data_IF_149621086183
#
_entry.id   IF_149621086183
#
_cell.length_a   1.000
_cell.length_b   1.000
_cell.length_c   1.000
_cell.angle_alpha   90.00
_cell.angle_beta   90.00
_cell.angle_gamma   90.00
#
_symmetry.space_group_name_H-M   'P 1'
#
loop_
_entity.id
_entity.type
_entity.pdbx_description
1 polymer ?
#
# COMPACT_ATOMS: atom_id res chain seq x y z
N UNK A 1 -16.08 -17.47 20.02
CA UNK A 1 -15.50 -17.65 21.78
C UNK A 1 -14.93 -16.01 21.71
N UNK A 2 -15.62 -15.03 21.79
CA UNK A 2 -14.78 -13.70 22.21
C UNK A 2 -13.78 -14.06 22.83
N UNK A 3 -12.82 -13.10 21.54
CA UNK A 3 -11.17 -13.15 21.99
C UNK A 3 -10.95 -11.51 21.85
N UNK A 4 -10.77 -10.88 22.57
CA UNK A 4 -10.51 -9.23 22.76
C UNK A 4 -9.30 -9.46 22.17
N UNK A 5 -8.24 -8.35 22.39
CA UNK A 5 -7.31 -7.98 21.29
C UNK A 5 -6.16 -9.01 21.88
N UNK A 6 -5.21 -9.05 20.87
CA UNK A 6 -4.38 -10.03 21.86
C UNK A 6 -3.44 -9.23 22.61
N UNK A 7 -2.53 -9.95 23.55
CA UNK A 7 -1.63 -9.71 24.83
C UNK A 7 -0.89 -8.03 24.24
N UNK A 8 -0.01 -8.34 23.27
CA UNK A 8 0.23 -7.48 22.23
C UNK A 8 -0.53 -6.28 21.90
N UNK A 9 -1.34 -6.57 21.36
CA UNK A 9 -2.26 -5.35 20.91
C UNK A 9 -2.79 -4.76 21.95
N UNK A 10 -3.16 -4.95 23.10
CA UNK A 10 -3.73 -4.88 24.67
C UNK A 10 -2.39 -3.53 25.37
N UNK A 11 -1.28 -4.04 25.49
CA UNK A 11 -0.26 -3.34 25.60
C UNK A 11 0.07 -2.38 24.47
N UNK A 12 -0.39 -2.05 23.35
CA UNK A 12 -0.14 -0.88 22.49
C UNK A 12 -1.47 0.09 22.87
N UNK A 13 -2.59 -0.39 22.92
CA UNK A 13 -4.05 0.08 22.89
C UNK A 13 -3.48 0.84 24.70
N UNK A 14 -3.30 0.15 25.97
CA UNK A 14 -3.14 1.06 26.57
C UNK A 14 -2.01 2.26 27.00
N UNK A 15 -1.02 1.69 26.51
CA UNK A 15 0.39 3.27 25.95
C UNK A 15 -0.57 4.30 24.91
N UNK A 16 -1.16 3.86 24.32
CA UNK A 16 -1.78 5.07 23.18
C UNK A 16 -2.84 5.55 24.44
N UNK A 17 -3.85 4.47 25.06
CA UNK A 17 -4.73 5.54 25.80
C UNK A 17 -4.19 6.24 27.09
N UNK A 18 -3.21 5.91 28.02
CA UNK A 18 -2.46 6.74 28.73
C UNK A 18 -1.35 7.14 28.33
N UNK A 19 -0.85 7.64 27.04
CA UNK A 19 -0.47 9.04 26.78
C UNK A 19 -1.07 9.97 26.62
N UNK A 20 -0.89 10.81 27.32
CA UNK A 20 -1.28 12.39 27.04
C UNK A 20 -1.46 12.77 25.35
N UNK A 21 -2.92 12.93 25.28
CA UNK A 21 -3.07 13.12 23.30
C UNK A 21 -1.96 14.21 23.29
N UNK A 22 -1.45 15.25 24.36
CA UNK A 22 -0.76 16.49 23.69
C UNK A 22 0.93 16.27 23.79
N UNK A 23 1.15 14.52 23.83
CA UNK A 23 2.76 13.80 23.59
C UNK A 23 2.73 13.28 22.33
N UNK A 24 3.92 13.15 21.84
CA UNK A 24 3.67 12.52 20.59
C UNK A 24 3.82 11.71 20.82
N UNK A 25 3.25 10.65 19.93
CA UNK A 25 3.57 9.05 19.62
C UNK A 25 4.92 8.85 19.10
N UNK A 26 5.73 9.00 19.27
CA UNK A 26 6.88 8.28 18.61
C UNK A 26 7.44 7.43 19.54
N UNK A 27 7.46 7.45 20.70
CA UNK A 27 7.66 6.64 21.99
C UNK A 27 7.10 5.18 21.46
N UNK A 28 5.84 5.71 21.20
CA UNK A 28 4.61 4.40 21.45
C UNK A 28 4.92 3.18 19.97
N UNK A 29 5.39 4.21 18.93
CA UNK A 29 6.18 3.65 17.53
C UNK A 29 7.22 3.12 18.22
N UNK A 30 8.09 3.61 18.41
CA UNK A 30 9.40 2.90 18.76
C UNK A 30 9.00 1.58 19.67
N UNK A 31 8.41 1.87 20.09
CA UNK A 31 8.02 0.35 21.52
C UNK A 31 7.35 -0.60 20.64
N UNK A 32 6.75 -0.32 19.91
CA UNK A 32 5.87 -1.13 18.97
C UNK A 32 6.60 -1.67 17.74
N UNK A 33 7.59 -0.85 16.97
CA UNK A 33 8.41 -0.93 16.16
C UNK A 33 9.21 -2.35 16.70
N UNK A 34 9.70 -2.22 17.99
CA UNK A 34 10.26 -3.51 18.44
C UNK A 34 9.80 -4.54 18.60
N UNK A 35 8.74 -4.37 19.15
CA UNK A 35 7.60 -5.75 19.25
C UNK A 35 7.40 -6.36 17.71
N UNK A 36 7.11 -5.74 16.92
CA UNK A 36 7.16 -6.11 15.76
C UNK A 36 8.18 -6.76 15.23
N UNK A 37 9.61 -6.04 15.58
CA UNK A 37 10.82 -6.60 14.81
C UNK A 37 11.16 -7.97 15.63
N UNK A 38 10.82 -8.28 17.01
CA UNK A 38 10.57 -9.30 17.35
C UNK A 38 10.22 -10.64 17.20
N UNK A 39 8.67 -10.30 16.58
CA UNK A 39 7.87 -10.95 15.68
C UNK A 39 7.97 -11.17 14.40
N UNK A 40 9.01 -10.30 13.68
CA UNK A 40 9.16 -10.60 12.15
C UNK A 40 10.83 -11.56 12.49
N UNK A 41 11.59 -11.33 13.25
CA UNK A 41 12.60 -11.91 13.72
C UNK A 41 12.31 -13.78 13.90
N UNK A 42 11.19 -13.95 14.65
CA UNK A 42 10.65 -15.38 14.04
C UNK A 42 10.51 -15.95 13.67
N UNK A 43 9.78 -15.44 12.59
CA UNK A 43 9.05 -15.49 11.29
C UNK A 43 10.23 -15.93 10.58
N UNK A 44 11.11 -15.42 10.49
CA UNK A 44 12.37 -15.96 9.75
C UNK A 44 13.76 -16.62 10.69
N UNK A 45 13.68 -16.89 11.73
CA UNK A 45 14.71 -18.04 12.52
C UNK A 45 13.60 -18.82 13.09
N UNK A 46 12.43 -18.81 13.76
CA UNK A 46 11.64 -19.92 14.42
C UNK A 46 10.38 -19.82 13.67
N UNK A 47 9.95 -20.67 12.84
CA UNK A 47 8.76 -20.38 12.41
C UNK A 47 7.60 -21.40 13.20
N UNK A 48 8.41 -22.32 14.37
CA UNK A 48 7.26 -22.77 15.16
C UNK A 48 7.41 -22.30 16.30
N UNK A 49 7.78 -21.30 16.71
CA UNK A 49 7.91 -20.78 17.77
C UNK A 49 5.82 -20.61 18.70
N UNK A 50 5.94 -20.56 19.66
CA UNK A 50 4.16 -20.95 19.85
C UNK A 50 3.71 -19.75 20.20
N UNK A 51 4.38 -18.06 20.26
CA UNK A 51 4.03 -17.13 19.96
C UNK A 51 3.56 -17.00 18.57
N UNK A 52 4.19 -17.63 17.27
CA UNK A 52 3.69 -17.46 16.12
C UNK A 52 2.10 -18.39 16.03
N UNK A 53 1.39 -18.82 17.15
CA UNK A 53 0.07 -19.35 17.06
C UNK A 53 -0.84 -18.68 16.64
N UNK A 54 -1.05 -17.61 17.61
CA UNK A 54 -1.83 -16.90 17.08
C UNK A 54 -1.59 -16.27 15.42
N UNK A 55 -2.34 -16.62 14.83
CA UNK A 55 -2.33 -15.97 13.16
C UNK A 55 -2.48 -14.20 13.53
N UNK A 56 -3.05 -13.41 14.52
CA UNK A 56 -3.21 -11.98 14.70
C UNK A 56 -2.06 -11.80 15.41
N UNK A 57 -0.98 -12.20 16.11
CA UNK A 57 0.14 -11.96 16.66
C UNK A 57 0.64 -10.21 16.26
N UNK A 58 0.50 -9.31 18.03
CA UNK A 58 0.67 -8.02 17.18
C UNK A 58 -0.24 -7.20 16.35
N UNK A 59 -1.11 -7.68 15.82
CA UNK A 59 -1.99 -6.91 15.02
C UNK A 59 -3.07 -6.72 15.62
N UNK A 60 -3.87 -5.25 15.32
CA UNK A 60 -4.62 -5.10 16.43
C UNK A 60 -6.01 -5.04 15.83
N UNK A 61 -7.01 -5.77 16.55
CA UNK A 61 -8.40 -5.46 15.48
C UNK A 61 -9.49 -3.80 15.82
N UNK A 62 -8.93 -3.21 14.60
CA UNK A 62 -9.43 -1.25 14.58
C UNK A 62 -10.72 -1.13 14.92
N UNK A 63 -11.30 -2.22 14.73
CA UNK A 63 -13.12 -1.57 15.03
C UNK A 63 -13.23 -1.88 16.65
N UNK A 64 -12.62 -2.78 16.90
CA UNK A 64 -12.66 -3.77 18.48
C UNK A 64 -12.08 -2.89 19.60
N UNK A 65 -10.55 -1.42 18.73
CA UNK A 65 -10.16 -1.06 19.76
C UNK A 65 -10.74 0.35 20.14
N UNK A 66 -10.45 0.89 21.36
CA UNK A 66 -10.99 2.32 21.57
C UNK A 66 -10.93 3.54 20.56
N UNK A 67 -11.83 4.10 20.62
CA UNK A 67 -12.26 5.27 19.56
C UNK A 67 -10.66 6.04 19.58
N UNK A 68 -9.82 6.73 20.31
CA UNK A 68 -8.79 7.37 19.99
C UNK A 68 -7.68 6.48 18.98
N UNK A 69 -8.02 5.17 19.02
CA UNK A 69 -6.97 4.94 18.04
C UNK A 69 -7.61 5.28 16.65
N UNK A 70 -8.44 5.72 16.35
CA UNK A 70 -9.02 6.78 15.08
C UNK A 70 -9.19 7.53 14.90
N UNK A 71 -8.81 8.02 16.10
CA UNK A 71 -8.59 9.89 15.89
C UNK A 71 -6.96 10.48 15.91
N UNK A 72 -7.34 11.57 15.23
CA UNK A 72 -5.89 11.96 14.82
C UNK A 72 -4.95 12.84 16.01
N UNK A 73 -3.87 12.80 15.79
CA UNK A 73 -2.81 13.30 16.58
C UNK A 73 -2.20 13.94 16.12
N UNK A 74 -2.35 15.70 15.92
CA UNK A 74 -2.15 16.14 14.71
C UNK A 74 -0.67 17.16 15.18
N UNK A 75 0.61 16.95 14.66
CA UNK A 75 1.78 17.63 14.71
C UNK A 75 1.64 19.22 15.15
N UNK A 76 1.94 19.16 16.45
CA UNK A 76 2.53 20.75 16.96
C UNK A 76 3.08 21.46 15.75
N UNK A 77 3.03 22.49 14.80
CA UNK A 77 4.00 23.06 14.33
C UNK A 77 4.04 24.37 14.67
N UNK A 78 4.79 24.95 15.53
CA UNK A 78 5.42 26.38 15.95
C UNK A 78 5.72 27.49 15.29
N UNK A 79 6.32 27.07 14.31
CA UNK A 79 6.42 28.29 12.83
C UNK A 79 6.84 27.44 11.72
N UNK A 80 6.81 28.19 10.94
CA UNK A 80 7.22 27.97 9.00
C UNK A 80 8.58 27.14 9.24
N UNK A 81 9.60 27.41 9.93
CA UNK A 81 10.93 27.10 9.91
C UNK A 81 10.78 25.21 10.48
N UNK A 82 9.95 24.98 11.82
CA UNK A 82 9.70 23.61 11.84
C UNK A 82 8.90 22.85 11.03
N UNK A 83 8.14 23.67 9.84
CA UNK A 83 7.61 22.72 9.26
C UNK A 83 8.12 21.32 8.30
N UNK A 84 9.10 22.13 7.87
CA UNK A 84 9.91 20.51 7.28
C UNK A 84 10.86 20.22 7.54
N UNK A 85 11.61 20.51 9.12
CA UNK A 85 12.79 20.32 9.34
C UNK A 85 13.40 18.66 9.50
N UNK A 86 12.01 17.82 10.02
CA UNK A 86 12.71 16.03 9.86
C UNK A 86 11.46 15.42 8.69
N UNK A 87 10.58 16.54 7.89
CA UNK A 87 9.96 15.90 7.38
C UNK A 87 9.68 16.18 5.79
N UNK A 88 9.75 14.93 4.94
CA UNK A 88 9.78 15.16 3.76
C UNK A 88 8.26 15.22 2.89
N UNK A 89 7.77 15.81 1.82
CA UNK A 89 6.86 15.82 1.31
C UNK A 89 5.62 16.43 2.45
N UNK A 90 5.79 17.39 3.77
CA UNK A 90 4.71 17.99 4.46
C UNK A 90 3.43 18.45 4.13
N UNK A 91 2.85 17.62 4.64
CA UNK A 91 0.91 18.14 4.03
C UNK A 91 1.11 19.79 4.56
N UNK A 92 0.23 20.17 3.56
CA UNK A 92 0.20 21.66 4.21
C UNK A 92 -1.29 21.85 4.54
N UNK A 93 -1.82 23.01 4.78
CA UNK A 93 -2.80 22.98 5.97
C UNK A 93 -4.11 22.57 5.68
N UNK A 94 -4.74 22.50 4.06
CA UNK A 94 -5.98 22.24 3.75
C UNK A 94 -5.82 20.79 3.53
N UNK A 95 -4.49 19.91 3.76
CA UNK A 95 -4.68 18.40 3.96
C UNK A 95 -4.29 17.98 5.23
N UNK A 96 -4.24 18.77 6.04
CA UNK A 96 -3.77 18.36 7.37
C UNK A 96 -5.26 18.24 8.83
N UNK A 97 -5.38 17.35 8.40
CA UNK A 97 -7.07 16.98 9.83
C UNK A 97 -6.47 17.85 11.11
N UNK A 98 -7.42 18.19 11.84
CA UNK A 98 -7.44 18.96 12.95
C UNK A 98 -6.92 17.61 14.03
N UNK A 99 -6.69 18.20 15.01
CA UNK A 99 -6.52 16.95 16.56
C UNK A 99 -7.94 16.53 16.86
N UNK A 100 -7.76 15.99 16.93
CA UNK A 100 -9.54 14.94 17.36
C UNK A 100 -10.69 14.62 16.21
N UNK A 101 -9.89 14.54 14.90
CA UNK A 101 -10.69 14.27 13.89
C UNK A 101 -10.31 13.13 13.76
N UNK A 102 -11.51 12.50 13.06
CA UNK A 102 -11.15 10.82 12.55
C UNK A 102 -10.24 10.66 11.55
N UNK A 103 -9.08 9.65 11.88
CA UNK A 103 -7.83 9.21 11.61
C UNK A 103 -8.70 8.21 10.38
N UNK A 104 -9.72 7.83 10.74
CA UNK A 104 -10.12 6.13 10.10
C UNK A 104 -11.52 6.63 10.29
N UNK A 105 -12.09 5.67 9.62
CA UNK A 105 -13.83 5.60 9.54
C UNK A 105 -14.11 5.27 10.76
N UNK A 106 -15.61 5.55 10.92
CA UNK A 106 -15.58 5.72 13.03
C UNK A 106 -16.28 4.16 12.40
N UNK A 107 -16.79 2.98 12.16
CA UNK A 107 -17.24 2.16 12.51
C UNK A 107 -17.20 0.73 11.07
N UNK A 108 -17.25 -0.11 11.30
CA UNK A 108 -17.14 -1.59 10.98
C UNK A 108 -18.16 -1.26 9.51
N UNK A 109 -19.20 -0.94 9.20
CA UNK A 109 -20.29 -0.41 8.77
C UNK A 109 -19.97 0.06 7.65
N UNK A 110 -19.32 1.59 8.12
CA UNK A 110 -18.78 2.39 7.40
C UNK A 110 -17.43 1.75 6.27
N UNK A 111 -16.85 1.02 6.85
CA UNK A 111 -15.78 0.28 6.00
C UNK A 111 -16.19 -0.68 5.03
N UNK A 112 -17.10 -1.74 5.68
CA UNK A 112 -17.43 -2.59 4.91
C UNK A 112 -18.51 -1.92 3.63
N UNK A 113 -19.31 -0.45 3.34
CA UNK A 113 -19.85 0.00 2.59
C UNK A 113 -18.92 0.19 1.39
N UNK A 114 -17.50 0.88 2.05
CA UNK A 114 -16.91 1.49 1.35
C UNK A 114 -16.04 0.94 0.40
N UNK A 115 -15.79 -0.57 1.08
CA UNK A 115 -15.06 -1.76 0.46
C UNK A 115 -15.84 -2.36 -0.91
N UNK A 116 -17.17 -2.77 -0.18
CA UNK A 116 -17.85 -3.28 -1.41
C UNK A 116 -17.92 -2.17 -2.71
N UNK A 117 -18.20 -1.07 -1.95
CA UNK A 117 -18.11 0.39 -3.16
C UNK A 117 -16.49 0.07 -3.98
N UNK A 118 -15.51 0.05 -3.49
CA UNK A 118 -13.91 0.44 -3.72
C UNK A 118 -13.35 -1.49 -4.73
N UNK A 119 -14.05 -2.26 -4.63
CA UNK A 119 -14.50 -3.45 -5.08
C UNK A 119 -15.26 -3.60 -6.36
N UNK A 120 -16.95 -3.10 -6.36
CA UNK A 120 -17.27 -3.24 -6.90
C UNK A 120 -18.11 -4.34 -6.81
N UNK A 121 -18.26 -4.67 -5.83
CA UNK A 121 -18.36 -6.27 -5.26
C UNK A 121 -18.13 -7.53 -5.75
N UNK A 122 -17.36 -7.32 -6.12
CA UNK A 122 -16.00 -8.47 -7.27
C UNK A 122 -15.93 -9.37 -5.86
N UNK A 123 -15.45 -9.54 -4.80
CA UNK A 123 -15.27 -10.20 -3.46
C UNK A 123 -15.95 -10.69 -3.01
N UNK A 124 -17.16 -11.28 -3.25
CA UNK A 124 -17.90 -12.42 -2.42
C UNK A 124 -17.65 -13.61 -2.11
N UNK A 125 -16.40 -14.02 -1.63
CA UNK A 125 -15.30 -15.05 -1.49
C UNK A 125 -15.36 -15.60 0.16
N UNK A 126 -15.34 -17.20 -0.34
CA UNK A 126 -14.76 -17.43 1.16
C UNK A 126 -13.80 -17.16 1.57
N UNK A 127 -13.82 -16.29 2.81
CA UNK A 127 -12.42 -15.75 3.18
C UNK A 127 -11.37 -16.93 4.51
N UNK A 128 -11.54 -17.93 4.52
CA UNK A 128 -10.75 -18.42 4.87
C UNK A 128 -9.17 -18.46 4.34
N UNK A 129 -8.49 -18.34 5.38
CA UNK A 129 -7.04 -18.36 4.51
C UNK A 129 -6.68 -17.43 3.12
N UNK A 130 -7.81 -16.39 3.23
CA UNK A 130 -7.20 -15.61 2.43
C UNK A 130 -7.58 -14.31 3.24
N UNK A 131 -6.55 -13.09 2.82
CA UNK A 131 -6.59 -11.76 3.31
C UNK A 131 -6.19 -10.63 2.33
N UNK A 132 -7.52 -9.30 2.26
CA UNK A 132 -7.03 -8.39 1.20
C UNK A 132 -5.98 -7.85 2.14
N UNK A 133 -4.70 -6.66 1.75
CA UNK A 133 -4.36 -6.02 2.82
C UNK A 133 -3.49 -4.95 2.25
N UNK A 134 -3.11 -4.05 2.52
CA UNK A 134 -2.19 -2.99 1.63
C UNK A 134 -2.70 -1.70 1.37
N UNK A 135 -3.00 -1.12 0.08
CA UNK A 135 -3.09 0.20 0.23
C UNK A 135 -4.54 0.45 -0.38
N UNK A 136 -5.33 -1.13 -0.80
CA UNK A 136 -6.75 -1.10 -0.98
C UNK A 136 -7.77 -0.75 0.21
N UNK A 137 -7.18 -1.68 1.13
CA UNK A 137 -7.36 -1.69 2.48
C UNK A 137 -7.64 -0.22 3.02
N UNK A 138 -6.33 0.50 3.26
CA UNK A 138 -5.82 1.26 3.97
C UNK A 138 -6.89 2.64 3.10
N UNK A 139 -7.21 1.89 1.73
CA UNK A 139 -8.05 3.44 1.29
C UNK A 139 -9.45 3.03 1.72
N UNK A 140 -10.45 2.41 1.85
CA UNK A 140 -11.35 2.27 2.59
C UNK A 140 -11.23 2.40 3.94
N UNK A 141 -10.32 1.93 4.73
CA UNK A 141 -10.60 2.94 5.88
C UNK A 141 -10.09 4.16 6.30
N UNK A 142 -9.43 4.91 5.19
CA UNK A 142 -9.58 6.30 5.50
C UNK A 142 -10.46 7.09 5.13
N UNK A 143 -11.37 8.11 6.21
CA UNK A 143 -12.48 9.18 6.28
C UNK A 143 -12.27 9.71 4.68
N UNK A 144 -13.32 9.83 4.31
CA UNK A 144 -13.71 10.85 2.86
C UNK A 144 -13.64 12.11 3.35
N UNK A 145 -13.22 13.08 2.35
CA UNK A 145 -12.98 14.20 2.11
C UNK A 145 -14.57 14.74 2.81
N UNK A 146 -14.72 15.93 3.75
CA UNK A 146 -15.13 16.25 4.38
C UNK A 146 -16.05 17.48 3.58
N UNK A 147 -15.95 17.70 2.24
CA UNK A 147 -16.56 18.71 1.26
C UNK A 147 -17.47 17.46 0.43
N UNK A 148 -17.17 16.42 0.52
CA UNK A 148 -17.98 15.15 -0.03
C UNK A 148 -18.90 14.59 0.57
N UNK A 149 -20.19 15.69 -0.86
CA UNK A 149 -21.50 14.55 0.01
C UNK A 149 -21.45 12.81 -0.28
N UNK A 150 -21.59 11.99 0.64
CA UNK A 150 -21.54 10.92 0.40
C UNK A 150 -22.56 9.85 0.44
N UNK A 151 -22.75 9.91 -1.51
CA UNK A 151 -23.32 9.21 -2.43
C UNK A 151 -22.72 8.48 -2.91
N UNK A 152 -23.19 7.12 -3.27
CA UNK A 152 -22.64 5.89 -3.69
C UNK A 152 -21.73 6.01 -4.81
N UNK A 153 -22.11 6.82 -5.60
CA UNK A 153 -21.61 7.43 -6.96
C UNK A 153 -20.47 8.50 -6.34
N UNK A 154 -20.83 9.40 -5.46
CA UNK A 154 -19.20 10.45 -5.51
C UNK A 154 -18.18 9.77 -4.76
N UNK A 155 -18.89 8.32 -3.96
CA UNK A 155 -17.59 7.39 -3.26
C UNK A 155 -17.03 6.77 -4.48
N UNK A 156 -17.45 5.61 -5.42
CA UNK A 156 -17.57 5.44 -6.55
C UNK A 156 -16.08 6.28 -7.29
N UNK A 157 -16.76 7.53 -7.97
CA UNK A 157 -15.98 8.49 -8.84
C UNK A 157 -14.80 9.33 -7.75
N UNK A 158 -14.56 9.02 -6.35
CA UNK A 158 -13.96 9.47 -5.29
C UNK A 158 -12.34 8.31 -5.73
N UNK A 159 -13.30 7.03 -5.26
CA UNK A 159 -11.77 6.05 -6.01
C UNK A 159 -11.13 5.89 -7.22
N UNK A 160 -12.49 6.13 -8.27
CA UNK A 160 -11.56 6.35 -9.68
C UNK A 160 -10.85 7.24 -9.91
N UNK A 161 -10.83 8.55 -9.06
CA UNK A 161 -9.69 9.75 -9.24
C UNK A 161 -8.67 9.26 -9.37
N UNK A 162 -7.57 10.11 -9.76
CA UNK A 162 -6.26 9.88 -10.40
C UNK A 162 -5.17 9.18 -9.09
N UNK A 163 -5.74 9.48 -7.73
CA UNK A 163 -4.66 9.03 -6.38
C UNK A 163 -5.35 7.57 -6.36
N UNK A 164 -5.79 7.48 -6.74
CA UNK A 164 -6.62 5.51 -6.66
C UNK A 164 -7.08 5.09 -7.62
N UNK A 165 -6.92 5.99 -8.93
CA UNK A 165 -7.43 4.82 -10.55
C UNK A 165 -6.47 3.99 -10.80
N UNK A 166 -5.31 3.94 -9.68
CA UNK A 166 -3.93 2.73 -10.12
C UNK A 166 -4.19 1.52 -9.03
N UNK A 167 -5.20 1.53 -8.18
CA UNK A 167 -4.90 0.47 -6.69
C UNK A 167 -5.53 -0.53 -7.71
N UNK A 168 -4.44 -1.38 -7.37
CA UNK A 168 -5.31 -2.49 -7.32
C UNK A 168 -5.18 -3.14 -5.71
N UNK A 169 -6.23 -4.18 -6.05
CA UNK A 169 -6.44 -5.21 -4.56
C UNK A 169 -5.76 -6.44 -4.43
N UNK A 170 -4.88 -5.97 -3.26
CA UNK A 170 -3.77 -7.48 -3.24
C UNK A 170 -4.44 -8.27 -2.48
N UNK A 171 -4.74 -9.87 -2.47
CA UNK A 171 -5.05 -10.98 -2.07
C UNK A 171 -4.06 -11.53 -1.27
N UNK A 172 -3.59 -11.87 -0.13
CA UNK A 172 -2.56 -13.09 0.85
C UNK A 172 -3.53 -14.16 0.91
N UNK A 173 -2.80 -15.27 0.33
CA UNK A 173 -3.22 -16.45 1.00
C UNK A 173 -1.96 -16.71 2.37
N UNK A 174 -2.33 -17.30 3.47
CA UNK A 174 -1.80 -17.94 4.53
C UNK A 174 -2.54 -18.85 5.05
N UNK A 175 -1.40 -19.70 5.82
CA UNK A 175 -1.80 -21.22 6.38
C UNK A 175 -1.81 -22.63 5.42
N UNK A 176 -1.58 -22.16 4.24
CA UNK A 176 -2.12 -23.28 3.12
C UNK A 176 -0.54 -23.68 2.68
N UNK A 177 -0.71 -25.16 2.68
CA UNK A 177 0.31 -25.56 1.33
C UNK A 177 0.17 -25.15 -0.14
N UNK A 178 0.99 -25.57 -0.85
CA UNK A 178 1.49 -25.02 -2.46
C UNK A 178 -0.15 -25.87 -3.06
N UNK A 179 -0.10 -27.09 -2.97
CA UNK A 179 -1.67 -27.43 -3.77
C UNK A 179 -3.04 -26.69 -3.04
N UNK A 180 -3.20 -26.51 -1.83
CA UNK A 180 -4.53 -26.11 -1.01
C UNK A 180 -4.39 -24.91 -1.61
N UNK A 181 -2.98 -23.86 -2.05
CA UNK A 181 -2.90 -22.68 -2.48
C UNK A 181 -3.54 -22.66 -4.04
N UNK A 182 -3.13 -23.56 -4.82
CA UNK A 182 -3.37 -23.76 -6.11
C UNK A 182 -4.83 -23.47 -6.38
N UNK A 183 -5.85 -24.30 -5.29
CA UNK A 183 -6.92 -24.84 -5.13
C UNK A 183 -7.79 -23.86 -4.77
N UNK A 184 -6.92 -22.69 -3.89
CA UNK A 184 -7.46 -21.64 -3.26
C UNK A 184 -8.07 -20.59 -4.67
N UNK A 185 -6.55 -20.28 -5.23
CA UNK A 185 -6.58 -19.58 -6.21
C UNK A 185 -7.76 -19.88 -7.29
N UNK A 186 -8.10 -21.08 -7.78
CA UNK A 186 -9.38 -21.26 -8.53
C UNK A 186 -10.27 -21.36 -7.87
N UNK A 187 -10.61 -21.46 -6.63
CA UNK A 187 -12.06 -20.42 -5.89
C UNK A 187 -12.09 -19.67 -5.65
N UNK A 188 -10.98 -18.28 -5.53
CA UNK A 188 -11.15 -16.94 -5.62
C UNK A 188 -11.46 -16.57 -7.32
N UNK A 189 -11.08 -17.37 -8.42
CA UNK A 189 -11.18 -16.76 -9.48
C UNK A 189 -12.35 -17.18 -9.71
N UNK A 190 -13.31 -18.44 -9.94
CA UNK A 190 -14.30 -18.75 -9.54
C UNK A 190 -15.59 -18.11 -9.15
N UNK A 191 -15.07 -17.59 -8.34
CA UNK A 191 -15.80 -16.42 -7.17
C UNK A 191 -16.02 -15.42 -7.76
N UNK A 192 -14.88 -14.65 -8.15
CA UNK A 192 -14.67 -13.56 -8.73
C UNK A 192 -15.69 -12.97 -9.86
N UNK A 193 -15.86 -14.59 -10.39
CA UNK A 193 -16.35 -14.81 -12.57
C UNK A 193 -17.88 -14.88 -11.65
N UNK A 194 -18.41 -15.39 -10.95
CA UNK A 194 -19.84 -15.41 -10.29
C UNK A 194 -20.11 -14.20 -9.82
N UNK A 195 -19.52 -13.40 -9.68
CA UNK A 195 -20.05 -12.10 -8.98
C UNK A 195 -20.15 -11.22 -10.45
N UNK A 196 -19.23 -11.12 -11.02
CA UNK A 196 -19.65 -10.03 -12.84
C UNK A 196 -19.99 -10.26 -12.61
N UNK A 197 -21.15 -9.22 -13.72
CA UNK A 197 -21.92 -9.45 -14.68
C UNK A 197 -21.88 -10.09 -16.02
N UNK A 198 -23.05 -10.87 -16.39
CA UNK A 198 -22.99 -11.89 -17.39
C UNK A 198 -22.09 -11.09 -18.75
N UNK A 199 -22.25 -9.70 -18.93
CA UNK A 199 -21.71 -9.47 -20.32
C UNK A 199 -20.39 -8.55 -20.08
N UNK A 200 -19.16 -9.37 -19.11
CA UNK A 200 -17.97 -8.75 -18.37
C UNK A 200 -17.21 -9.61 -18.77
N UNK A 201 -16.58 -9.83 -19.63
CA UNK A 201 -14.74 -10.82 -19.80
C UNK A 201 -14.05 -10.29 -18.21
N UNK A 202 -13.33 -11.98 -18.25
CA UNK A 202 -12.69 -12.11 -17.12
C UNK A 202 -11.04 -12.39 -18.19
N UNK A 203 -10.12 -11.75 -17.58
CA UNK A 203 -8.92 -12.56 -17.84
C UNK A 203 -8.01 -12.73 -17.12
N UNK A 204 -7.34 -14.07 -16.71
CA UNK A 204 -6.38 -13.88 -15.48
C UNK A 204 -4.95 -13.80 -16.25
N UNK A 205 -3.84 -13.42 -15.76
CA UNK A 205 -2.46 -13.41 -16.07
C UNK A 205 -1.73 -13.61 -15.04
N UNK A 206 -0.60 -14.47 -15.15
CA UNK A 206 0.03 -14.98 -13.72
C UNK A 206 1.51 -14.60 -14.54
N UNK A 207 2.21 -13.89 -13.27
CA UNK A 207 3.42 -13.56 -13.24
C UNK A 207 4.06 -14.57 -12.45
N UNK A 208 5.88 -14.19 -12.23
CA UNK A 208 6.15 -15.17 -11.24
C UNK A 208 6.09 -15.07 -10.19
N UNK A 209 5.47 -14.08 -9.13
CA UNK A 209 4.67 -13.10 -8.10
C UNK A 209 3.44 -12.98 -7.59
N UNK A 210 2.49 -13.01 -8.70
CA UNK A 210 1.12 -12.80 -8.67
C UNK A 210 0.45 -13.81 -10.07
N UNK A 211 -0.69 -13.62 -9.63
CA UNK A 211 -2.17 -14.00 -10.64
C UNK A 211 -2.90 -12.84 -10.32
N UNK A 212 -2.79 -12.06 -11.53
CA UNK A 212 -3.70 -11.07 -11.60
C UNK A 212 -5.11 -11.18 -12.49
N UNK A 213 -6.03 -10.97 -11.83
CA UNK A 213 -7.79 -11.19 -12.78
C UNK A 213 -8.34 -9.65 -12.96
N UNK A 214 -8.14 -9.62 -14.46
CA UNK A 214 -8.87 -8.36 -15.07
C UNK A 214 -10.20 -8.40 -15.62
N UNK A 215 -11.04 -7.42 -15.57
CA UNK A 215 -11.74 -7.42 -15.83
C UNK A 215 -12.13 -5.66 -16.31
N UNK A 216 -13.50 -5.65 -16.92
CA UNK A 216 -14.16 -4.03 -17.24
C UNK A 216 -13.86 -2.95 -16.55
N UNK A 217 -12.83 -1.99 -16.83
CA UNK A 217 -12.60 -0.55 -16.04
C UNK A 217 -14.07 0.11 -15.64
N UNK A 218 -14.84 0.13 -14.72
CA UNK A 218 -13.80 0.83 -13.40
C UNK A 218 -13.75 -0.25 -12.22
N UNK A 219 -13.66 -1.35 -12.63
CA UNK A 219 -13.55 -2.31 -11.42
C UNK A 219 -11.98 -2.85 -11.57
N UNK A 220 -11.17 -2.58 -10.52
CA UNK A 220 -10.07 -2.32 -9.89
C UNK A 220 -9.47 -4.83 -10.11
N UNK A 221 -7.85 -4.27 -10.89
CA UNK A 221 -7.51 -5.55 -10.81
C UNK A 221 -7.05 -6.12 -9.41
N UNK A 222 -7.69 -7.01 -9.59
CA UNK A 222 -7.35 -8.49 -8.60
C UNK A 222 -5.90 -8.63 -8.64
N UNK A 223 -5.29 -8.64 -7.47
CA UNK A 223 -4.05 -9.19 -7.18
C UNK A 223 -3.46 -10.03 -6.80
N UNK A 224 -3.29 -11.92 -6.81
CA UNK A 224 -3.48 -12.92 -5.63
C UNK A 224 -1.60 -12.73 -5.56
N UNK A 225 -1.07 -12.99 -4.64
CA UNK A 225 0.00 -12.69 -4.17
C UNK A 225 0.52 -14.29 -4.30
N UNK A 226 1.55 -14.84 -4.80
CA UNK A 226 2.06 -16.14 -4.79
C UNK A 226 3.15 -16.59 -3.68
N UNK A 227 3.67 -16.01 -2.78
CA UNK A 227 4.17 -15.63 -1.84
C UNK A 227 3.11 -16.80 -0.78
N UNK A 228 3.82 -17.78 -0.18
CA UNK A 228 2.50 -18.09 0.94
C UNK A 228 3.25 -17.61 2.14
N UNK A 229 2.31 -17.65 3.19
CA UNK A 229 2.55 -17.05 4.69
C UNK A 229 1.75 -17.99 5.38
N UNK A 230 2.97 -17.88 6.48
CA UNK A 230 2.49 -18.43 7.77
C UNK A 230 1.03 -18.17 8.37
N UNK A 231 1.06 -16.70 8.55
CA UNK A 231 -0.62 -15.97 9.33
C UNK A 231 -0.43 -14.80 8.43
N UNK A 232 -1.79 -13.47 8.80
CA UNK A 232 -2.09 -12.49 8.53
C UNK A 232 -0.89 -11.33 8.72
N UNK A 233 -0.04 -11.64 10.24
CA UNK A 233 0.74 -11.01 11.07
C UNK A 233 1.79 -10.99 9.94
N UNK A 234 1.88 -12.09 9.19
CA UNK A 234 3.36 -12.44 8.90
C UNK A 234 3.58 -11.62 7.32
N UNK A 235 2.32 -11.58 6.91
CA UNK A 235 1.76 -10.25 5.70
C UNK A 235 2.20 -9.37 6.27
N UNK A 236 1.84 -8.93 6.93
CA UNK A 236 1.44 -6.72 7.06
C UNK A 236 3.11 -7.30 7.58
N UNK A 237 3.88 -7.81 8.61
CA UNK A 237 5.03 -7.76 9.15
C UNK A 237 6.37 -7.34 8.04
N UNK A 238 5.52 -7.86 6.78
CA UNK A 238 6.62 -7.52 5.31
C UNK A 238 6.66 -6.35 4.72
N UNK A 239 5.70 -5.33 5.08
CA UNK A 239 5.52 -4.44 4.35
C UNK A 239 6.00 -3.38 4.54
N UNK A 240 6.39 -2.09 3.93
CA UNK A 240 7.35 -1.41 3.80
C UNK A 240 6.80 0.32 4.34
N UNK A 241 5.86 0.37 3.64
CA UNK A 241 5.04 1.61 4.11
C UNK A 241 3.94 1.20 5.46
N UNK A 242 4.36 2.17 6.41
CA UNK A 242 3.79 2.13 7.49
C UNK A 242 2.04 1.80 7.33
N UNK A 243 1.42 3.17 7.23
CA UNK A 243 0.57 3.65 6.48
C UNK A 243 -0.75 2.18 5.99
N UNK A 244 -0.13 1.62 4.98
CA UNK A 244 -0.38 0.35 4.27
C UNK A 244 -0.65 -0.72 5.46
N UNK A 245 0.20 -1.01 6.24
CA UNK A 245 0.03 -2.15 7.08
C UNK A 245 -1.49 -2.52 7.98
N UNK A 246 -2.57 -2.92 6.95
CA UNK A 246 -3.81 -2.87 6.95
C UNK A 246 -4.11 -4.26 6.06
N UNK A 247 -4.79 -4.92 6.93
CA UNK A 247 -5.37 -6.39 6.18
C UNK A 247 -7.29 -6.22 6.61
N UNK A 248 -7.86 -6.78 5.86
CA UNK A 248 -9.48 -7.27 5.62
C UNK A 248 -9.18 -8.87 5.91
N UNK A 249 -9.83 -9.60 6.44
CA UNK A 249 -10.35 -11.15 6.48
C UNK A 249 -11.19 -11.06 6.43
N UNK A 250 -12.36 -10.62 5.40
CA UNK A 250 -13.61 -11.09 5.29
C UNK A 250 -14.89 -10.67 6.64
N UNK A 251 -14.41 -10.03 7.44
CA UNK A 251 -15.29 -9.39 8.39
C UNK A 251 -14.49 -8.69 9.23
N UNK A 252 -13.28 -8.83 9.81
CA UNK A 252 -12.58 -7.48 10.99
C UNK A 252 -11.53 -6.67 9.57
N UNK A 253 -11.21 -5.91 10.29
CA UNK A 253 -9.95 -4.66 9.91
C UNK A 253 -9.26 -5.06 10.49
N UNK A 254 -7.77 -5.66 10.47
CA UNK A 254 -6.62 -5.59 11.54
C UNK A 254 -5.52 -4.97 10.79
N UNK A 255 -4.80 -3.80 11.85
CA UNK A 255 -3.83 -3.04 11.62
C UNK A 255 -2.49 -3.70 12.27
N UNK A 256 -1.11 -3.44 11.80
CA UNK A 256 -0.11 -3.58 12.86
C UNK A 256 -0.45 -1.98 13.51
N UNK A 257 0.56 -1.87 14.95
CA UNK A 257 0.49 -0.87 15.88
C UNK A 257 1.18 0.71 15.39
N UNK A 258 1.80 0.36 13.84
CA UNK A 258 2.65 1.40 13.41
C UNK A 258 1.71 2.16 12.10
N UNK A 259 1.30 1.33 11.30
CA UNK A 259 0.23 1.53 10.66
C UNK A 259 -0.93 2.47 11.22
N UNK A 260 -1.68 2.20 12.81
CA UNK A 260 -2.13 2.72 13.55
C UNK A 260 -1.77 4.13 14.11
N UNK A 261 -0.50 4.41 13.73
CA UNK A 261 0.44 5.45 14.32
C UNK A 261 0.41 6.29 13.24
N UNK A 262 1.05 5.82 12.07
CA UNK A 262 0.69 6.41 10.57
C UNK A 262 -0.69 6.96 10.53
N UNK A 263 -1.55 6.58 10.55
CA UNK A 263 -2.95 7.06 10.41
C UNK A 263 -3.46 7.93 11.40
N UNK A 264 -2.96 8.02 12.82
CA UNK A 264 -3.52 9.24 14.02
C UNK A 264 -2.41 10.51 13.60
N UNK A 265 -1.35 10.11 12.80
CA UNK A 265 -0.30 11.95 12.74
C UNK A 265 -0.38 12.03 11.62
N UNK A 266 -1.23 11.25 10.44
CA UNK A 266 -1.27 11.58 8.96
C UNK A 266 0.24 11.48 8.67
N UNK A 267 1.11 10.26 8.78
CA UNK A 267 2.36 10.38 8.89
C UNK A 267 3.21 9.07 8.44
N UNK A 268 4.17 8.28 7.23
CA UNK A 268 4.77 7.50 7.42
C UNK A 268 6.35 7.80 7.86
N UNK A 269 6.67 6.49 8.72
CA UNK A 269 8.26 6.69 9.26
C UNK A 269 9.42 6.19 8.43
N UNK A 270 10.18 6.72 8.07
CA UNK A 270 11.24 5.88 7.22
C UNK A 270 11.99 5.21 8.20
N UNK A 271 12.16 4.03 7.77
CA UNK A 271 12.59 2.52 8.55
C UNK A 271 12.88 1.92 7.52
N UNK A 272 14.69 2.24 7.34
CA UNK A 272 15.98 1.25 6.62
C UNK A 272 15.42 -0.20 6.84
N UNK A 273 14.86 -0.39 7.98
CA UNK A 273 14.89 -2.06 8.15
C UNK A 273 14.30 -2.76 7.47
N UNK A 274 13.02 -2.20 6.75
CA UNK A 274 12.04 -2.28 6.01
C UNK A 274 11.90 -1.84 4.63
N UNK A 275 13.06 -1.28 4.24
CA UNK A 275 13.28 -0.99 2.44
C UNK A 275 12.66 -1.68 2.15
N UNK A 276 12.09 -1.73 1.19
CA UNK A 276 11.67 -2.11 -0.40
C UNK A 276 12.30 -1.50 -1.32
N UNK A 277 13.15 -2.27 -3.06
CA UNK A 277 13.03 -1.46 -3.49
C UNK A 277 12.35 -0.72 -4.47
N UNK A 278 11.40 -0.48 -4.21
CA UNK A 278 10.49 1.02 -4.71
C UNK A 278 9.95 1.67 -3.44
N UNK A 279 10.58 1.21 -2.30
CA UNK A 279 9.99 2.51 -1.12
C UNK A 279 10.18 4.15 -1.34
N UNK A 280 10.88 4.58 -1.37
CA UNK A 280 11.27 5.91 -2.42
C UNK A 280 9.70 6.33 -2.83
N UNK A 281 9.62 5.71 -3.80
CA UNK A 281 8.52 5.81 -4.91
C UNK A 281 6.82 5.98 -4.42
N UNK A 282 6.99 4.42 -3.18
CA UNK A 282 5.87 3.99 -2.42
C UNK A 282 5.71 5.43 -1.44
N UNK A 283 6.46 5.89 -0.71
CA UNK A 283 6.34 7.06 0.37
C UNK A 283 5.97 8.27 -0.75
N UNK A 284 6.41 8.24 -1.75
CA UNK A 284 5.43 9.63 -2.75
C UNK A 284 4.74 9.11 -3.31
N UNK A 285 3.89 7.82 -3.65
CA UNK A 285 2.46 7.69 -3.38
C UNK A 285 1.47 7.91 -2.42
N UNK A 286 2.40 7.76 -1.41
CA UNK A 286 1.59 8.00 -0.42
C UNK A 286 1.34 9.18 0.44
N UNK A 287 2.34 10.37 0.19
CA UNK A 287 1.69 11.86 0.39
C UNK A 287 1.02 11.96 -0.62
N UNK A 288 0.76 12.01 -2.08
CA UNK A 288 -0.50 12.18 -2.65
C UNK A 288 -1.85 11.83 -1.75
N UNK A 289 -1.62 10.65 -1.09
CA UNK A 289 -2.97 10.14 -0.06
C UNK A 289 -2.72 10.84 1.24
N UNK A 290 -2.43 11.91 1.18
CA UNK A 290 -2.74 12.60 2.48
C UNK A 290 -1.31 12.11 3.87
N UNK A 291 -0.96 11.68 3.39
CA UNK A 291 0.57 10.92 4.24
C UNK A 291 1.81 11.88 4.07
N UNK A 292 2.46 12.66 5.03
CA UNK A 292 3.79 13.24 4.97
C UNK A 292 4.81 12.21 5.58
N UNK A 293 6.11 12.23 5.44
CA UNK A 293 7.13 11.38 5.47
C UNK A 293 8.22 12.43 6.33
N UNK A 294 8.18 11.45 7.91
CA UNK A 294 8.90 11.59 8.83
C UNK A 294 10.26 10.82 8.88
N UNK A 295 11.29 11.72 8.83
CA UNK A 295 12.75 11.03 8.47
C UNK A 295 13.73 11.81 9.87
N UNK A 296 13.68 10.76 11.06
CA UNK A 296 13.97 11.13 12.13
C UNK A 296 15.59 12.11 12.42
N UNK A 297 16.60 11.14 11.16
CA UNK A 297 17.78 11.46 10.93
C UNK A 297 18.08 12.80 10.14
N UNK A 298 16.70 13.16 9.53
CA UNK A 298 16.83 14.12 8.17
C UNK A 298 17.40 15.66 8.71
N UNK A 299 18.56 16.15 8.06
CA UNK A 299 19.33 17.49 8.95
C UNK A 299 18.89 18.20 6.78
N UNK A 300 18.11 19.18 7.23
CA UNK A 300 17.95 20.19 5.51
C UNK A 300 19.42 20.78 5.59
N UNK A 301 19.83 21.41 6.41
CA UNK A 301 21.10 22.18 6.39
C UNK A 301 21.96 21.19 5.46
N UNK A 302 22.16 19.96 6.18
CA UNK A 302 23.58 19.08 5.10
C UNK A 302 23.21 18.97 3.86
N UNK A 303 22.09 19.09 3.01
CA UNK A 303 21.70 18.68 2.05
C UNK A 303 23.07 19.80 0.94
N UNK A 304 22.99 19.10 0.23
CA UNK A 304 23.92 19.24 -1.41
C UNK A 304 22.85 19.98 -1.64
N UNK A 305 22.39 21.17 -2.65
CA UNK A 305 21.26 21.32 -3.36
C UNK A 305 21.34 20.67 -4.70
N UNK A 306 22.87 20.09 -5.26
CA UNK A 306 23.17 19.92 -6.86
C UNK A 306 22.58 18.50 -6.71
N UNK A 307 22.12 17.85 -5.74
CA UNK A 307 21.26 16.82 -5.93
C UNK A 307 19.94 16.80 -6.91
N UNK A 308 19.10 17.80 -6.85
CA UNK A 308 18.58 18.13 -7.41
C UNK A 308 18.15 18.31 -8.60
N UNK A 309 19.19 18.81 -9.85
CA UNK A 309 19.70 18.93 -10.50
C UNK A 309 19.93 17.13 -11.25
N UNK A 310 19.59 16.06 -10.48
CA UNK A 310 20.09 14.48 -10.85
C UNK A 310 18.65 14.51 -11.46
N UNK A 311 19.13 13.19 -12.61
CA UNK A 311 17.72 12.28 -13.06
C UNK A 311 17.43 11.55 -11.51
N UNK A 312 15.94 11.27 -11.28
CA UNK A 312 15.48 10.44 -10.33
C UNK A 312 15.72 8.98 -10.02
N UNK A 313 15.60 8.36 -11.32
CA UNK A 313 16.68 7.19 -12.01
C UNK A 313 17.97 6.88 -11.28
N UNK A 314 18.68 7.89 -11.82
CA UNK A 314 20.30 7.84 -11.18
C UNK A 314 20.83 7.59 -10.10
N UNK A 315 19.17 8.26 -9.28
CA UNK A 315 19.67 8.41 -7.51
C UNK A 315 19.19 7.38 -6.82
N UNK A 316 19.32 7.07 -5.60
CA UNK A 316 18.62 6.15 -4.49
C UNK A 316 18.31 6.81 -3.27
N UNK A 317 17.34 6.24 -2.17
CA UNK A 317 17.70 6.81 -0.42
C UNK A 317 16.79 8.00 -0.97
N UNK A 318 17.31 8.73 0.26
CA UNK A 318 17.30 10.21 0.56
C UNK A 318 17.18 11.13 -0.83
N UNK A 319 17.85 11.20 -1.03
CA UNK A 319 18.64 11.66 -2.64
C UNK A 319 17.32 11.39 -3.27
N UNK A 320 16.77 10.12 -3.86
CA UNK A 320 15.43 10.46 -4.56
C UNK A 320 14.25 10.68 -4.34
N UNK A 321 13.88 10.41 -2.32
CA UNK A 321 12.96 11.25 -1.90
C UNK A 321 12.81 12.81 -2.06
N UNK A 322 13.89 13.52 -1.85
CA UNK A 322 14.39 15.05 -2.37
C UNK A 322 14.18 15.16 -3.13
N UNK A 323 14.34 14.75 -4.61
CA UNK A 323 14.06 14.92 -5.99
C UNK A 323 13.09 14.98 -5.82
N UNK A 324 11.97 13.68 -5.96
CA UNK A 324 10.38 13.64 -5.91
C UNK A 324 9.80 14.70 -5.03
N UNK A 325 10.15 14.87 -4.01
CA UNK A 325 9.20 16.01 -3.12
C UNK A 325 9.55 17.61 -4.03
N UNK A 326 10.87 17.63 -4.63
CA UNK A 326 11.02 18.82 -4.76
C UNK A 326 10.15 18.93 -6.69
N UNK A 327 9.45 17.96 -7.12
CA UNK A 327 8.87 18.06 -8.22
C UNK A 327 7.46 17.59 -8.49
N UNK A 328 7.29 17.64 -6.88
CA UNK A 328 5.76 17.62 -6.13
C UNK A 328 5.68 19.27 -6.07
N UNK A 329 6.39 20.28 -5.49
CA UNK A 329 6.63 21.15 -5.33
C UNK A 329 7.31 22.57 -5.99
N UNK A 330 6.35 22.93 -7.05
CA UNK A 330 7.28 23.93 -7.97
C UNK A 330 8.15 24.70 -7.26
N UNK A 331 7.34 25.51 -6.35
CA UNK A 331 8.18 26.69 -5.99
C UNK A 331 9.07 26.21 -4.82
N UNK A 332 9.15 25.67 -4.29
CA UNK A 332 10.70 24.26 -3.62
C UNK A 332 11.54 24.20 -4.79
N UNK A 333 11.43 23.63 -5.48
CA UNK A 333 12.10 23.77 -6.76
C UNK A 333 13.03 24.93 -7.93
N UNK A 334 11.92 26.12 -7.76
CA UNK A 334 12.17 27.42 -7.80
C UNK A 334 12.78 27.86 -6.77
N UNK A 335 13.04 27.97 -5.28
CA UNK A 335 13.66 28.22 -4.47
C UNK A 335 15.07 27.37 -4.39
N UNK A 336 15.40 26.24 -4.79
CA UNK A 336 16.43 25.31 -4.55
C UNK A 336 17.50 25.89 -5.71
N UNK A 337 16.54 25.61 -7.33
CA UNK A 337 17.31 26.09 -8.28
C UNK A 337 18.26 27.42 -8.31
N UNK A 338 17.42 28.82 -7.88
CA UNK A 338 17.80 29.60 -7.32
C UNK A 338 18.70 29.84 -6.51
N UNK A 339 19.19 28.86 -5.74
CA UNK A 339 20.27 28.56 -4.15
C UNK A 339 21.50 27.82 -5.45
N UNK A 340 21.40 26.86 -6.22
CA UNK A 340 22.02 26.01 -7.52
C UNK A 340 23.18 26.93 -8.17
N UNK A 341 21.89 27.79 -9.44
CA UNK A 341 22.26 28.28 -10.44
C UNK A 341 21.52 29.31 -11.04
N UNK A 342 22.09 30.57 -11.32
CA UNK A 342 20.70 31.44 -12.00
C UNK A 342 19.95 31.20 -13.21
N UNK A 343 18.98 31.77 -14.04
CA UNK A 343 17.96 31.07 -14.46
C UNK A 343 17.96 30.34 -15.69
N UNK A 344 17.40 29.09 -15.97
CA UNK A 344 17.21 28.72 -17.38
C UNK A 344 16.07 27.43 -16.92
N UNK A 345 14.98 27.97 -17.61
CA UNK A 345 13.88 27.16 -18.37
C UNK A 345 13.62 25.76 -18.38
N UNK A 346 12.19 25.81 -18.11
CA UNK A 346 11.24 25.21 -18.57
C UNK A 346 12.21 23.51 -18.87
N UNK A 347 11.59 22.49 -18.04
CA UNK A 347 11.43 21.14 -18.41
C UNK A 347 10.03 20.67 -17.78
N UNK A 348 9.29 20.27 -19.37
CA UNK A 348 8.18 19.31 -18.68
C UNK A 348 8.42 18.09 -18.54
N UNK A 349 9.12 17.37 -17.21
CA UNK A 349 8.91 16.67 -17.02
C UNK A 349 7.60 15.49 -16.43
N UNK A 350 7.15 14.52 -17.23
CA UNK A 350 5.78 13.67 -17.93
C UNK A 350 6.93 12.90 -16.66
N UNK A 351 6.25 12.52 -15.26
CA UNK A 351 6.54 11.54 -14.69
C UNK A 351 5.85 10.17 -14.87
N UNK A 352 7.16 9.24 -15.42
CA UNK A 352 6.34 8.26 -16.25
C UNK A 352 7.10 7.13 -14.96
N UNK A 353 5.50 6.78 -14.83
CA UNK A 353 6.26 5.35 -13.32
C UNK A 353 7.21 5.01 -13.32
N UNK A 354 8.22 4.42 -12.16
CA UNK A 354 9.41 4.41 -11.94
C UNK A 354 10.10 3.35 -12.41
N UNK A 355 11.35 3.24 -12.46
CA UNK A 355 12.31 2.28 -13.77
C UNK A 355 12.48 0.57 -13.04
N UNK A 356 11.98 0.51 -11.73
CA UNK A 356 11.72 -0.59 -11.04
C UNK A 356 10.23 -1.47 -11.82
N UNK A 357 9.41 -0.69 -12.32
CA UNK A 357 8.32 -1.29 -12.81
C UNK A 357 8.76 -2.03 -14.00
N UNK A 358 9.86 -1.91 -14.87
CA UNK A 358 10.56 -2.52 -15.91
C UNK A 358 10.90 -3.72 -16.00
N UNK A 359 10.80 -4.53 -14.99
CA UNK A 359 11.01 -5.95 -14.95
C UNK A 359 10.02 -7.07 -14.71
N UNK A 360 8.78 -6.19 -13.80
CA UNK A 360 7.69 -6.86 -13.74
C UNK A 360 6.42 -6.05 -15.12
N UNK A 361 6.56 -6.79 -16.27
CA UNK A 361 5.56 -5.96 -17.55
C UNK A 361 4.10 -5.67 -16.63
N UNK A 362 4.07 -4.11 -16.51
CA UNK A 362 2.68 -3.83 -15.93
C UNK A 362 2.05 -3.48 -17.46
N UNK A 363 0.98 -3.76 -17.03
CA UNK A 363 -0.18 -4.05 -17.95
C UNK A 363 -1.39 -2.59 -17.69
N UNK A 364 -1.34 -1.97 -18.25
CA UNK A 364 -1.37 -0.73 -18.43
C UNK A 364 -3.61 -0.74 -18.28
N UNK A 365 -3.74 -0.02 -17.33
CA UNK A 365 -5.70 -0.41 -17.16
C UNK A 365 -6.04 1.29 -16.34
N UNK A 366 -7.23 1.31 -16.75
CA UNK A 366 -7.69 2.65 -17.21
C UNK A 366 -8.90 2.61 -18.33
N UNK A 367 -9.19 3.71 -17.94
CA UNK A 367 -10.34 4.10 -19.27
C UNK A 367 -10.10 3.21 -20.57
N UNK A 368 -11.30 2.66 -21.10
CA UNK A 368 -10.99 2.16 -22.49
C UNK A 368 -9.95 0.60 -22.63
N UNK A 369 -9.91 0.20 -21.19
CA UNK A 369 -9.23 -1.16 -20.77
C UNK A 369 -10.23 -2.02 -20.56
N UNK A 370 -10.29 -3.33 -21.49
CA UNK A 370 -11.28 -4.24 -21.12
C UNK A 370 -10.09 -5.48 -20.93
N UNK A 371 -11.47 -6.82 -20.97
CA UNK A 371 -10.45 -8.09 -20.67
C UNK A 371 -9.53 -8.48 -22.31
N UNK A 372 -10.67 -8.03 -23.58
CA UNK A 372 -10.12 -8.21 -24.84
C UNK A 372 -8.31 -7.30 -24.87
N UNK A 373 -8.61 -6.33 -24.84
CA UNK A 373 -7.38 -5.52 -24.89
C UNK A 373 -6.11 -5.44 -23.67
N UNK A 374 -6.20 -5.76 -22.80
CA UNK A 374 -5.44 -6.77 -21.95
C UNK A 374 -4.93 -8.00 -22.62
N UNK A 375 -5.81 -8.87 -22.96
CA UNK A 375 -5.26 -10.01 -23.72
C UNK A 375 -5.17 -9.64 -24.86
N UNK A 376 -4.93 -9.27 -25.98
CA UNK A 376 -4.35 -8.55 -27.51
C UNK A 376 -3.07 -8.10 -27.11
N UNK A 377 -2.45 -7.21 -25.50
CA UNK A 377 -1.28 -6.78 -24.99
C UNK A 377 -0.49 -7.45 -24.58
N UNK A 378 -1.48 -8.20 -23.68
CA UNK A 378 -0.03 -9.77 -23.23
C UNK A 378 0.10 -10.39 -24.30
N UNK A 379 -0.56 -10.97 -25.03
CA UNK A 379 -0.53 -11.69 -26.41
C UNK A 379 0.80 -11.02 -27.28
N UNK A 380 0.74 -9.50 -27.36
CA UNK A 380 1.31 -8.70 -28.09
C UNK A 380 3.23 -8.74 -27.52
N UNK A 381 2.99 -8.60 -25.81
CA UNK A 381 4.31 -8.72 -25.36
C UNK A 381 4.88 -10.18 -25.07
N UNK A 382 4.33 -11.40 -24.81
CA UNK A 382 4.78 -12.48 -24.98
C UNK A 382 5.31 -12.43 -26.19
N UNK A 383 4.61 -12.66 -27.34
CA UNK A 383 5.52 -12.84 -28.59
C UNK A 383 6.52 -11.55 -29.18
N UNK A 384 6.94 -10.72 -28.43
CA UNK A 384 7.91 -9.39 -28.43
C UNK A 384 8.90 -10.04 -27.85
N UNK A 385 8.70 -10.95 -26.39
CA UNK A 385 9.76 -11.58 -25.92
C UNK A 385 10.16 -12.99 -25.70
N UNK A 386 9.43 -13.55 -27.06
CA UNK A 386 9.85 -14.51 -27.97
C UNK A 386 10.33 -14.90 -29.58
N UNK A 387 10.44 -13.73 -29.73
CA UNK A 387 11.25 -13.73 -30.97
C UNK A 387 12.64 -14.29 -30.98
N UNK A 388 12.43 -15.65 -31.58
CA UNK A 388 14.46 -16.29 -31.61
C UNK A 388 14.35 -16.97 -30.75
N UNK A 389 13.51 -18.59 -30.52
CA UNK A 389 14.12 -19.94 -30.44
C UNK A 389 14.02 -20.92 -31.90
N UNK A 390 15.41 -20.63 -32.90
CA UNK A 390 15.18 -21.50 -33.59
C UNK A 390 14.62 -23.21 -33.75
N UNK A 391 14.59 -23.54 -34.52
CA UNK A 391 14.15 -24.78 -34.90
C UNK A 391 15.48 -25.67 -34.72
N UNK A 392 15.42 -26.38 -33.39
CA UNK A 392 15.96 -27.76 -33.45
C UNK A 392 15.66 -28.58 -32.16
N UNK A 393 15.83 -29.58 -31.97
CA UNK A 393 15.39 -30.93 -30.52
C UNK A 393 17.22 -30.15 -29.74
N UNK A 394 16.55 -29.82 -28.81
CA UNK A 394 17.48 -30.01 -27.11
C UNK A 394 16.57 -29.49 -25.54
N UNK A 395 16.50 -30.50 -25.03
CA UNK A 395 16.81 -29.94 -23.24
C UNK A 395 15.21 -28.74 -22.94
N UNK A 396 13.87 -29.59 -21.92
CA UNK A 396 13.63 -28.62 -21.03
C UNK A 396 14.32 -27.88 -20.04
N UNK A 397 14.16 -26.81 -20.17
CA UNK A 397 14.76 -26.20 -18.93
C UNK A 397 14.67 -24.52 -19.32
N UNK A 398 13.41 -23.80 -19.07
CA UNK A 398 13.14 -22.83 -18.97
C UNK A 398 11.54 -22.17 -19.41
N UNK A 399 10.58 -22.06 -17.90
CA UNK A 399 9.30 -22.17 -18.10
C UNK A 399 9.20 -20.72 -17.65
N UNK A 400 8.36 -19.92 -18.87
CA UNK A 400 7.92 -18.53 -19.20
C UNK A 400 7.60 -17.73 -18.05
N UNK A 401 7.89 -16.77 -18.43
CA UNK A 401 7.45 -15.88 -17.11
C UNK A 401 5.82 -15.28 -17.00
N UNK A 402 5.29 -16.05 -18.13
CA UNK A 402 3.75 -15.09 -18.58
C UNK A 402 2.77 -16.18 -18.86
N UNK A 403 1.68 -16.75 -18.20
CA UNK A 403 0.56 -18.00 -18.58
C UNK A 403 -0.50 -16.98 -18.26
N UNK A 404 -1.36 -16.78 -19.15
CA UNK A 404 -2.61 -16.60 -19.48
C UNK A 404 -3.48 -18.20 -19.66
N UNK A 405 -3.88 -18.37 -18.47
CA UNK A 405 -5.26 -19.11 -18.30
C UNK A 405 -6.16 -18.33 -18.89
N UNK A 406 -7.02 -19.28 -20.39
CA UNK A 406 -7.91 -18.93 -21.14
C UNK A 406 -8.86 -19.53 -20.10
N UNK A 407 -9.62 -19.35 -20.07
CA UNK A 407 -11.14 -20.06 -19.36
C UNK A 407 -11.50 -21.08 -20.49
#
# INVERSE_FOLDING_TARGET
MHRGQNPEATAFIEQISVSNPSLSLDAVLERSALVEGRIRSLFATDRANDRLCDPYVGLVDVFHGPRIMRTIRARKVENNANFSTHHIMPLDQPNRRKDGDLSMVAATEDFQRNWTLFTEGMLELNWSNVIAAGGSVLSCLSPLPERMVPSEDAIRHHYCSKAYATSDIDLFLWGLSPEQAEAKIIAIYAAVCCSAPSNVDIVCVRNKHTVSIYSQYPRRVIQIVLRLYQSPAEVLAGFDIDASCCAYDGNRVWASPRAIIALMRQCNTVDMTRRSPSYEFRLAKYSKRGFEVYVPSLRRSDIDHRIYGRSVSSVAGLARLLILESLENPFLAIRLAVAVAGPRTDAKLEIKSSDYDITSLRIPYGPGWDAERVRKFVRSVVIRKAPFIGTSRSSERHKSAFKVALG
#
